data_IF_940616904727
#
_entry.id   IF_940616904727
#
_cell.length_a   1.000
_cell.length_b   1.000
_cell.length_c   1.000
_cell.angle_alpha   90.00
_cell.angle_beta   90.00
_cell.angle_gamma   90.00
#
_symmetry.space_group_name_H-M   'P 1'
#
loop_
_entity.id
_entity.type
_entity.pdbx_description
1 polymer ?
#
# COMPACT_ATOMS: atom_id res chain seq x y z
N UNK A 1 4.07 -6.24 10.35
CA UNK A 1 3.58 -4.70 10.66
C UNK A 1 2.54 -4.61 10.27
N UNK A 2 1.55 -3.91 11.25
CA UNK A 2 0.51 -2.94 10.51
C UNK A 2 0.53 -2.08 9.38
N UNK A 3 -0.59 -2.19 8.17
CA UNK A 3 -0.28 -1.07 7.02
C UNK A 3 -0.87 0.40 7.34
N UNK A 4 -1.15 0.56 8.34
CA UNK A 4 -1.25 2.14 8.81
C UNK A 4 0.54 2.57 9.14
N UNK A 5 1.16 1.49 9.51
CA UNK A 5 2.29 1.93 10.17
C UNK A 5 3.31 1.83 9.22
N UNK A 6 3.19 0.92 8.03
CA UNK A 6 4.17 1.29 6.51
C UNK A 6 4.45 1.99 6.27
N UNK A 7 3.42 2.74 6.19
CA UNK A 7 3.76 4.38 4.99
C UNK A 7 4.72 4.87 5.90
N UNK A 8 4.59 5.61 7.27
CA UNK A 8 5.99 6.03 8.32
C UNK A 8 7.25 5.28 7.73
N UNK A 9 6.94 3.62 8.43
CA UNK A 9 8.25 3.12 7.79
C UNK A 9 9.23 3.20 6.57
N UNK A 10 8.59 3.45 5.49
CA UNK A 10 8.80 3.99 4.52
C UNK A 10 9.36 5.12 3.95
N UNK A 11 8.69 5.74 4.41
CA UNK A 11 9.04 7.84 4.53
C UNK A 11 10.29 7.87 5.44
N UNK A 12 10.10 6.70 6.76
CA UNK A 12 11.78 7.31 7.77
C UNK A 12 12.57 6.01 7.00
N UNK A 13 12.54 5.42 6.49
CA UNK A 13 13.53 4.43 5.36
C UNK A 13 14.13 5.63 4.24
N UNK A 14 13.40 5.95 3.61
CA UNK A 14 13.30 6.90 2.72
C UNK A 14 14.00 7.83 3.04
N UNK A 15 13.99 8.28 3.52
CA UNK A 15 14.97 9.84 4.74
C UNK A 15 16.15 9.36 4.77
N UNK A 16 16.20 8.06 5.85
CA UNK A 16 17.31 7.68 6.03
C UNK A 16 18.18 6.89 4.80
N UNK A 17 18.08 6.78 3.67
CA UNK A 17 18.77 6.41 2.43
C UNK A 17 19.05 7.30 1.40
N UNK A 18 17.92 8.45 1.32
CA UNK A 18 18.32 9.65 0.43
C UNK A 18 19.09 10.88 1.63
N UNK A 19 19.67 10.36 2.66
CA UNK A 19 19.98 11.36 2.88
C UNK A 19 22.30 11.82 3.16
N UNK A 20 21.65 13.29 2.78
CA UNK A 20 23.54 12.98 2.75
C UNK A 20 24.56 12.83 3.98
N UNK A 21 23.60 12.65 4.92
CA UNK A 21 24.06 12.48 6.24
C UNK A 21 22.98 11.48 7.30
N UNK A 22 23.25 10.39 7.03
CA UNK A 22 22.18 9.12 7.28
C UNK A 22 22.27 8.83 8.94
N UNK A 23 23.63 9.01 9.37
CA UNK A 23 23.99 9.22 10.85
C UNK A 23 22.73 10.02 11.44
N UNK A 24 22.57 11.14 11.07
CA UNK A 24 22.40 12.40 11.90
C UNK A 24 20.73 12.05 11.64
N UNK A 25 20.52 11.89 10.16
CA UNK A 25 18.59 11.21 9.96
C UNK A 25 18.16 10.18 11.19
N UNK A 26 19.30 9.16 11.17
CA UNK A 26 18.60 8.01 12.24
C UNK A 26 18.81 8.90 13.75
N UNK A 27 19.53 9.75 14.59
CA UNK A 27 19.65 10.27 15.33
C UNK A 27 18.28 10.88 15.60
N UNK A 28 18.15 11.52 14.35
CA UNK A 28 17.20 12.85 14.19
C UNK A 28 15.60 11.53 14.78
N UNK A 29 15.25 10.60 14.43
CA UNK A 29 14.44 10.00 14.07
C UNK A 29 14.49 9.06 15.30
N UNK A 30 15.42 8.35 15.97
CA UNK A 30 15.58 8.61 17.42
C UNK A 30 14.91 8.83 18.37
N UNK A 31 15.67 9.88 18.40
CA UNK A 31 15.10 11.26 19.39
C UNK A 31 13.91 11.71 19.63
N UNK A 32 13.21 11.89 17.86
CA UNK A 32 11.67 11.73 17.85
C UNK A 32 10.53 11.19 18.10
N UNK A 33 11.49 9.80 18.49
CA UNK A 33 10.62 8.76 19.10
C UNK A 33 11.08 8.67 20.61
N UNK A 34 11.99 9.43 21.15
CA UNK A 34 12.42 9.36 22.51
C UNK A 34 12.92 8.01 22.92
N UNK A 35 13.38 7.60 22.40
CA UNK A 35 14.01 6.38 22.51
C UNK A 35 15.90 6.39 23.07
N UNK A 36 16.08 5.95 23.89
CA UNK A 36 17.64 6.36 23.82
C UNK A 36 18.55 5.02 23.23
N UNK A 37 19.57 6.09 22.55
CA UNK A 37 20.87 4.88 21.99
C UNK A 37 20.59 3.39 22.84
N UNK A 38 20.65 3.28 24.26
CA UNK A 38 20.74 1.90 24.79
C UNK A 38 19.19 1.41 24.98
N UNK A 39 18.37 1.90 25.17
CA UNK A 39 16.63 1.17 24.68
C UNK A 39 16.94 0.60 23.23
N UNK A 40 17.05 1.81 22.63
CA UNK A 40 17.06 0.57 21.00
C UNK A 40 18.07 -0.15 21.06
N UNK A 41 19.30 0.09 20.96
CA UNK A 41 20.18 -1.65 20.98
C UNK A 41 20.18 -2.79 22.31
N UNK A 42 19.49 -2.24 23.17
CA UNK A 42 18.21 -3.53 24.23
C UNK A 42 17.70 -4.54 23.19
N UNK A 43 16.98 -3.84 22.54
CA UNK A 43 15.78 -3.73 21.65
C UNK A 43 15.74 -4.76 20.36
N UNK A 44 17.11 -4.22 19.94
CA UNK A 44 18.09 -4.52 18.63
C UNK A 44 18.62 -6.04 18.97
N UNK A 45 19.04 -6.31 20.10
CA UNK A 45 19.98 -7.71 20.80
C UNK A 45 21.35 -6.93 19.96
N UNK A 46 22.26 -5.82 20.10
CA UNK A 46 23.29 -5.29 19.81
C UNK A 46 23.67 -4.51 21.25
N UNK A 47 25.21 -3.88 20.56
CA UNK A 47 25.84 -3.43 21.47
C UNK A 47 25.45 -1.56 21.35
N UNK A 48 25.34 -0.64 22.47
CA UNK A 48 24.69 0.81 22.35
C UNK A 48 26.08 1.34 21.56
N UNK A 49 26.96 1.28 21.13
CA UNK A 49 28.42 1.73 20.92
C UNK A 49 27.68 1.08 19.16
N UNK A 50 27.26 0.20 18.65
CA UNK A 50 26.83 -0.02 17.58
C UNK A 50 26.01 1.09 17.27
N UNK A 51 25.10 1.50 17.84
CA UNK A 51 23.97 2.68 17.33
C UNK A 51 24.83 4.03 17.59
N UNK A 52 26.16 4.11 18.09
CA UNK A 52 26.87 5.52 18.23
C UNK A 52 26.97 5.52 17.22
N UNK A 53 27.69 4.63 16.80
CA UNK A 53 29.06 4.21 15.72
C UNK A 53 28.10 5.03 13.97
N UNK A 54 27.11 4.11 14.34
CA UNK A 54 25.92 4.63 13.05
C UNK A 54 25.68 6.09 12.64
N UNK A 55 24.97 6.67 14.35
CA UNK A 55 24.49 7.86 14.10
C UNK A 55 25.99 8.98 14.25
N UNK A 56 27.32 8.46 14.42
CA UNK A 56 28.14 9.00 14.24
C UNK A 56 28.68 9.03 12.52
N UNK A 57 28.45 8.23 12.24
CA UNK A 57 28.79 7.80 10.81
C UNK A 57 30.43 7.29 10.64
N UNK A 58 30.78 6.61 11.83
CA UNK A 58 31.98 6.02 12.50
C UNK A 58 32.00 4.91 11.23
N UNK A 59 30.58 4.33 11.63
CA UNK A 59 30.45 2.89 10.94
C UNK A 59 29.90 3.32 9.44
N UNK A 60 30.02 3.23 8.09
CA UNK A 60 29.69 3.79 6.91
C UNK A 60 28.99 2.71 6.72
N UNK A 61 27.86 3.26 5.84
CA UNK A 61 27.13 2.66 4.57
C UNK A 61 26.54 1.67 5.64
N UNK A 62 24.81 2.01 5.97
CA UNK A 62 24.03 1.15 6.83
C UNK A 62 23.56 0.01 5.71
N UNK A 63 23.52 -1.05 6.10
CA UNK A 63 22.99 -2.41 5.17
C UNK A 63 21.23 -2.17 4.74
N UNK A 64 21.11 -2.74 3.81
CA UNK A 64 19.57 -2.54 3.73
C UNK A 64 18.41 -3.41 5.54
N UNK A 65 18.80 -4.17 5.55
CA UNK A 65 18.87 -4.75 6.72
C UNK A 65 18.89 -4.16 8.06
N UNK A 66 20.10 -3.41 8.26
CA UNK A 66 20.20 -2.21 9.42
C UNK A 66 19.20 -1.22 9.55
N UNK A 67 18.94 -0.73 8.68
CA UNK A 67 18.23 0.57 7.98
C UNK A 67 16.67 0.04 8.39
N UNK A 68 16.08 -1.26 7.71
CA UNK A 68 14.92 -2.06 7.96
C UNK A 68 14.65 -2.45 9.47
N UNK A 69 15.52 -3.06 10.31
CA UNK A 69 15.77 -3.19 11.80
C UNK A 69 15.88 -1.85 12.18
N UNK A 70 16.27 -0.58 12.31
CA UNK A 70 15.98 0.04 12.98
C UNK A 70 14.74 0.62 12.96
N UNK A 71 14.15 1.35 11.58
CA UNK A 71 12.69 1.43 11.94
C UNK A 71 11.75 1.30 12.20
N UNK A 72 11.88 -0.35 11.94
CA UNK A 72 10.74 -0.87 12.56
C UNK A 72 10.94 -1.10 13.79
N UNK A 73 11.62 -1.28 14.87
CA UNK A 73 12.51 -1.32 16.24
C UNK A 73 11.78 -0.07 16.76
N UNK A 74 11.75 1.32 15.83
CA UNK A 74 11.25 2.71 16.73
C UNK A 74 9.99 2.42 16.79
N UNK A 75 8.97 2.56 15.71
CA UNK A 75 7.86 2.21 15.21
C UNK A 75 7.10 1.12 16.69
N UNK A 76 7.88 -0.37 17.03
CA UNK A 76 7.40 -1.11 17.95
C UNK A 76 7.71 -1.06 19.06
N UNK A 77 8.37 0.07 19.59
CA UNK A 77 8.99 0.23 20.99
C UNK A 77 7.85 1.28 21.46
N UNK A 78 7.78 1.98 20.19
CA UNK A 78 6.57 2.85 20.42
C UNK A 78 5.30 3.07 20.94
N UNK A 79 5.04 1.88 19.74
CA UNK A 79 3.80 1.50 19.64
C UNK A 79 3.16 0.59 21.23
N UNK A 80 4.44 -0.14 21.42
CA UNK A 80 4.85 -0.67 23.42
C UNK A 80 4.45 0.14 24.35
N UNK A 81 4.72 1.14 23.88
CA UNK A 81 4.65 2.35 25.00
C UNK A 81 3.20 3.54 24.91
N UNK A 82 3.09 2.83 24.18
CA UNK A 82 1.41 3.76 24.25
C UNK A 82 0.98 4.19 22.35
N UNK A 83 2.04 4.10 21.69
CA UNK A 83 2.01 4.65 20.34
C UNK A 83 1.94 6.34 20.30
N UNK A 84 2.35 7.53 20.67
CA UNK A 84 1.88 8.41 21.00
C UNK A 84 3.08 9.10 19.85
N UNK A 85 3.93 8.91 19.24
CA UNK A 85 4.42 9.44 18.33
C UNK A 85 4.37 8.80 16.57
N UNK A 86 3.93 7.65 17.06
CA UNK A 86 3.26 6.85 15.64
C UNK A 86 2.08 7.23 15.33
N UNK A 87 1.29 7.43 16.42
CA UNK A 87 -0.10 7.83 16.64
C UNK A 87 -0.51 9.27 15.98
N UNK A 88 0.84 10.03 16.30
CA UNK A 88 0.33 11.59 15.62
C UNK A 88 0.71 11.68 14.03
N UNK A 89 1.81 10.68 13.45
CA UNK A 89 2.13 11.10 12.15
C UNK A 89 0.83 9.92 11.73
N UNK A 90 0.60 9.21 12.54
CA UNK A 90 -0.93 8.47 11.13
C UNK A 90 -2.03 9.33 11.34
N UNK A 91 -2.34 9.84 12.41
CA UNK A 91 -3.75 11.01 12.07
C UNK A 91 -3.22 11.95 11.63
N UNK A 92 -1.87 12.10 10.97
CA UNK A 92 -1.81 13.48 9.88
C UNK A 92 -2.16 12.45 8.70
N UNK A 93 -2.23 11.50 8.33
CA UNK A 93 -2.35 10.99 7.47
C UNK A 93 -3.68 9.96 7.14
N UNK A 94 -5.23 10.84 7.62
CA UNK A 94 -6.46 10.20 7.83
C UNK A 94 -7.42 9.93 6.13
N UNK A 95 -6.58 10.50 5.24
CA UNK A 95 -6.99 10.27 4.15
C UNK A 95 -6.63 8.65 3.38
N UNK A 96 -6.15 8.14 4.48
CA UNK A 96 -5.37 6.74 3.92
C UNK A 96 -5.96 5.40 4.68
N UNK A 97 -7.40 5.47 5.37
CA UNK A 97 -8.19 4.39 5.87
C UNK A 97 -9.27 3.89 4.77
N UNK A 98 -9.35 5.20 4.01
CA UNK A 98 -9.89 4.87 2.01
C UNK A 98 -9.28 3.77 1.19
N UNK A 99 -8.23 3.76 1.42
CA UNK A 99 -7.84 3.47 0.03
C UNK A 99 -6.38 3.10 0.78
N UNK A 100 -4.94 1.94 -0.03
CA UNK A 100 -3.79 1.40 0.46
C UNK A 100 -3.56 1.18 -0.80
N UNK A 101 -1.71 1.56 -1.32
CA UNK A 101 -1.47 1.03 -2.41
C UNK A 101 -0.19 -0.18 -1.76
N UNK A 102 -0.05 -0.67 -3.09
CA UNK A 102 1.54 -1.51 -2.24
C UNK A 102 1.66 -1.87 -3.77
N UNK A 103 2.70 -1.58 -3.97
CA UNK A 103 4.47 -1.93 -5.60
C UNK A 103 4.38 -3.49 -5.12
N UNK A 104 4.43 -4.10 -5.83
CA UNK A 104 4.93 -5.49 -6.01
C UNK A 104 6.75 -5.29 -6.29
N UNK A 105 7.81 -6.31 -5.79
CA UNK A 105 8.92 -6.32 -5.64
C UNK A 105 9.46 -6.81 -7.38
N UNK A 106 8.48 -7.35 -8.24
CA UNK A 106 8.27 -7.85 -9.67
C UNK A 106 6.86 -8.43 -10.26
N UNK A 107 6.87 -7.87 -11.87
CA UNK A 107 5.79 -7.55 -12.57
C UNK A 107 4.81 -8.86 -12.53
N UNK A 108 3.89 -8.61 -12.50
CA UNK A 108 3.08 -10.06 -12.82
C UNK A 108 2.17 -9.42 -14.19
N UNK A 109 1.17 -10.29 -15.13
CA UNK A 109 0.55 -10.49 -15.73
C UNK A 109 -1.01 -10.73 -15.56
N UNK A 110 -2.06 -10.28 -16.30
CA UNK A 110 -3.08 -10.18 -15.87
C UNK A 110 -3.73 -12.16 -15.52
N UNK A 111 -2.90 -12.26 -16.65
CA UNK A 111 -4.13 -14.25 -16.07
C UNK A 111 -3.48 -14.50 -14.76
N UNK A 112 -2.34 -14.42 -14.76
CA UNK A 112 -1.46 -14.89 -13.24
C UNK A 112 -2.21 -14.28 -12.32
N UNK A 113 -2.20 -13.23 -11.88
CA UNK A 113 -3.15 -12.02 -10.91
C UNK A 113 -4.20 -12.56 -10.74
N UNK A 114 -5.46 -12.78 -11.78
CA UNK A 114 -6.62 -13.23 -11.53
C UNK A 114 -6.68 -15.03 -11.36
N UNK A 115 -5.55 -15.63 -11.25
CA UNK A 115 -5.52 -16.84 -10.64
C UNK A 115 -5.54 -16.78 -9.50
N UNK A 116 -4.15 -15.83 -8.75
CA UNK A 116 -3.66 -15.80 -7.45
C UNK A 116 -5.32 -15.23 -6.67
N UNK A 117 -5.82 -14.15 -7.14
CA UNK A 117 -7.33 -14.08 -6.61
C UNK A 117 -8.56 -14.49 -6.44
N UNK A 118 -8.45 -16.04 -7.01
CA UNK A 118 -9.23 -16.97 -7.56
C UNK A 118 -10.71 -15.89 -8.39
N UNK A 119 -10.10 -14.88 -9.47
CA UNK A 119 -11.09 -14.26 -9.88
C UNK A 119 -11.90 -14.31 -11.30
N UNK A 120 -13.04 -14.09 -11.14
CA UNK A 120 -13.75 -14.65 -12.13
C UNK A 120 -13.72 -13.90 -13.51
N UNK A 121 -13.43 -13.63 -14.73
CA UNK A 121 -12.98 -12.72 -15.70
C UNK A 121 -14.61 -12.37 -16.45
N UNK A 122 -15.44 -11.28 -15.82
CA UNK A 122 -16.57 -10.62 -16.74
C UNK A 122 -16.56 -10.13 -17.80
N UNK A 123 -15.38 -9.19 -18.53
CA UNK A 123 -14.99 -8.28 -19.04
C UNK A 123 -13.70 -8.48 -20.15
N UNK A 124 -13.63 -8.28 -21.25
CA UNK A 124 -12.09 -8.13 -21.88
C UNK A 124 -10.84 -9.13 -21.30
N UNK A 125 -11.33 -10.11 -21.38
CA UNK A 125 -10.60 -11.56 -20.63
C UNK A 125 -9.20 -11.55 -22.02
N UNK A 126 -9.41 -10.85 -23.49
CA UNK A 126 -8.22 -11.34 -24.42
C UNK A 126 -7.42 -10.02 -24.68
N UNK A 127 -7.27 -9.35 -23.51
CA UNK A 127 -5.95 -8.76 -22.85
C UNK A 127 -5.51 -9.26 -22.18
N UNK A 128 -5.74 -9.73 -21.44
CA UNK A 128 -5.55 -10.22 -19.90
C UNK A 128 -3.61 -10.83 -20.03
N UNK A 129 -3.38 -11.40 -21.23
CA UNK A 129 -2.09 -11.57 -21.59
C UNK A 129 -0.92 -10.36 -21.34
N UNK A 130 -1.62 -9.41 -21.77
CA UNK A 130 -1.07 -8.27 -22.27
C UNK A 130 -0.48 -7.28 -21.02
N UNK A 131 -1.49 -7.65 -20.10
CA UNK A 131 -1.96 -6.28 -18.93
C UNK A 131 -0.62 -6.90 -18.14
N UNK A 132 0.50 -5.92 -17.99
CA UNK A 132 1.06 -6.17 -16.72
C UNK A 132 0.72 -4.98 -15.05
N UNK A 133 1.61 -5.54 -14.17
CA UNK A 133 0.13 -5.10 -12.95
C UNK A 133 1.44 -4.97 -12.03
N UNK A 134 2.38 -4.40 -11.52
CA UNK A 134 3.30 -3.77 -10.46
C UNK A 134 2.67 -3.47 -9.82
N UNK A 135 1.56 -3.66 -8.99
CA UNK A 135 1.11 -3.63 -7.97
C UNK A 135 -0.29 -3.42 -7.80
N UNK A 136 -0.80 -3.20 -6.87
CA UNK A 136 -2.51 -2.94 -6.16
C UNK A 136 -3.28 -1.69 -5.46
N UNK A 137 -3.96 -1.32 -6.05
CA UNK A 137 -4.70 -0.38 -4.96
C UNK A 137 -6.01 -1.14 -4.50
N UNK A 138 -6.03 -0.77 -2.95
CA UNK A 138 -7.11 -1.83 -1.98
C UNK A 138 -7.53 -0.48 -2.06
N UNK A 139 -9.08 -0.19 -2.52
CA UNK A 139 -10.08 0.96 -2.04
C UNK A 139 -11.50 0.66 -1.50
N UNK A 140 -11.73 1.07 -0.31
CA UNK A 140 -13.21 1.07 0.43
C UNK A 140 -13.91 1.65 -0.99
N UNK A 141 -14.88 1.24 -1.66
CA UNK A 141 -15.79 1.79 -2.05
C UNK A 141 -16.92 2.93 -1.76
N UNK A 142 -17.49 2.23 -0.23
CA UNK A 142 -18.81 3.22 0.58
C UNK A 142 -17.61 4.53 0.94
N UNK A 143 -16.78 4.17 1.63
CA UNK A 143 -16.06 5.25 2.42
C UNK A 143 -15.45 6.03 1.53
N UNK A 144 -14.74 5.90 0.00
CA UNK A 144 -14.14 6.37 -0.83
C UNK A 144 -15.73 7.38 -1.70
N UNK A 145 -16.67 6.97 -1.46
CA UNK A 145 -17.53 7.70 -2.27
C UNK A 145 -18.11 9.24 -0.93
N UNK A 146 -18.31 8.77 0.52
CA UNK A 146 -18.33 9.74 1.67
C UNK A 146 -17.59 10.49 1.83
N UNK A 147 -16.15 9.98 2.23
CA UNK A 147 -14.88 11.32 2.90
C UNK A 147 -14.05 11.30 1.76
N UNK A 148 -13.65 11.21 0.16
CA UNK A 148 -12.98 11.84 -1.23
C UNK A 148 -13.72 13.17 -1.51
N UNK A 149 -13.05 14.23 -1.00
CA UNK A 149 -13.53 15.36 -2.14
C UNK A 149 -13.65 15.10 -3.68
N UNK A 150 -14.55 15.78 -4.34
CA UNK A 150 -14.19 15.70 -5.35
C UNK A 150 -12.93 15.49 -6.78
N UNK A 151 -12.39 16.99 -5.94
CA UNK A 151 -11.18 17.24 -6.15
C UNK A 151 -9.83 16.18 -5.86
N UNK A 152 -10.13 15.35 -5.00
CA UNK A 152 -9.09 14.39 -4.82
C UNK A 152 -9.37 12.93 -5.16
N UNK A 153 -10.31 12.76 -6.11
CA UNK A 153 -10.51 11.34 -6.81
C UNK A 153 -9.06 11.45 -7.54
N UNK A 154 -9.01 12.02 -8.29
CA UNK A 154 -7.47 11.99 -8.97
C UNK A 154 -6.23 11.54 -8.73
N UNK A 155 -6.15 11.60 -7.37
CA UNK A 155 -4.86 11.47 -6.20
C UNK A 155 -5.15 9.68 -5.78
N UNK A 156 -6.19 8.94 -5.75
CA UNK A 156 -6.41 7.38 -6.04
C UNK A 156 -6.12 6.67 -6.74
N UNK A 157 -5.99 7.39 -8.21
CA UNK A 157 -5.41 7.33 -9.22
C UNK A 157 -3.65 6.73 -9.86
N UNK A 158 -3.07 8.22 -9.32
CA UNK A 158 -1.77 8.68 -9.11
C UNK A 158 -1.08 7.75 -10.38
N UNK A 159 -0.47 6.68 -10.37
CA UNK A 159 -0.10 6.01 -11.49
C UNK A 159 -0.52 5.16 -11.42
N UNK A 160 -1.95 4.78 -11.85
CA UNK A 160 -2.94 3.71 -11.57
C UNK A 160 -2.99 2.98 -12.76
N UNK A 161 -2.13 3.36 -14.25
CA UNK A 161 -1.67 2.45 -15.49
C UNK A 161 -1.05 1.24 -15.07
N UNK A 162 -0.58 0.89 -14.35
CA UNK A 162 0.27 -0.18 -13.98
C UNK A 162 -0.13 -1.01 -12.51
N UNK A 163 -1.77 -0.85 -12.56
CA UNK A 163 -1.83 -1.02 -11.08
C UNK A 163 -3.15 -1.92 -11.25
N UNK A 164 -3.48 -3.03 -10.25
CA UNK A 164 -5.15 -3.29 -10.01
C UNK A 164 -5.54 -2.53 -9.13
N UNK A 165 -7.04 -2.00 -9.47
CA UNK A 165 -7.60 -1.64 -8.59
C UNK A 165 -8.87 -3.05 -7.98
N UNK A 166 -8.51 -2.82 -6.66
CA UNK A 166 -9.80 -3.75 -5.73
C UNK A 166 -10.65 -3.14 -5.16
N UNK A 167 -11.60 -2.71 -5.64
CA UNK A 167 -12.86 -2.24 -4.44
C UNK A 167 -13.54 -3.14 -3.82
N UNK A 168 -13.52 -2.47 -2.73
CA UNK A 168 -14.34 -3.50 -1.49
C UNK A 168 -15.77 -2.49 -0.95
N UNK A 169 -16.25 -3.43 -0.31
CA UNK A 169 -17.57 -3.17 0.08
C UNK A 169 -18.69 -2.59 -1.29
N UNK A 170 -18.92 -2.77 -2.30
CA UNK A 170 -19.22 -3.00 -3.55
C UNK A 170 -20.81 -3.64 -3.90
N UNK A 171 -21.43 -2.71 -3.83
CA UNK A 171 -23.53 -3.44 -4.15
C UNK A 171 -23.66 -3.91 -4.85
N UNK A 172 -23.06 -3.21 -6.79
CA UNK A 172 -23.19 -3.44 -8.32
C UNK A 172 -22.23 -3.31 -9.20
N UNK A 173 -21.41 -2.28 -8.42
CA UNK A 173 -19.79 -2.57 -9.02
C UNK A 173 -20.16 -0.95 -10.28
N UNK A 174 -21.35 -0.29 -10.24
CA UNK A 174 -21.90 0.80 -10.60
C UNK A 174 -20.91 1.92 -10.36
N UNK A 175 -20.60 2.26 -8.88
CA UNK A 175 -19.76 3.53 -8.90
C UNK A 175 -18.47 3.05 -8.82
N UNK A 176 -17.95 2.35 -8.63
CA UNK A 176 -16.21 2.42 -8.97
C UNK A 176 -16.27 2.28 -10.50
N UNK A 177 -16.95 1.87 -11.70
CA UNK A 177 -17.07 1.58 -13.06
C UNK A 177 -17.15 3.25 -13.60
N UNK A 178 -17.81 3.76 -12.51
CA UNK A 178 -18.03 5.29 -13.10
C UNK A 178 -17.02 6.19 -12.31
N UNK A 179 -16.52 6.30 -11.09
CA UNK A 179 -15.07 6.78 -11.29
C UNK A 179 -14.21 6.44 -11.89
N UNK A 180 -13.68 4.93 -12.23
CA UNK A 180 -12.66 4.55 -12.92
C UNK A 180 -13.09 5.46 -14.47
N UNK A 181 -14.28 5.29 -15.16
CA UNK A 181 -14.64 6.07 -16.71
C UNK A 181 -14.44 7.41 -16.39
N UNK A 182 -14.16 8.41 -15.29
CA UNK A 182 -14.23 10.05 -15.60
C UNK A 182 -12.96 10.35 -14.98
N UNK A 183 -12.57 9.26 -14.56
CA UNK A 183 -10.56 9.77 -14.48
C UNK A 183 -9.73 9.78 -16.05
N UNK A 184 -8.80 10.20 -16.20
CA UNK A 184 -8.21 10.32 -17.04
C UNK A 184 -7.01 9.11 -17.26
N UNK A 185 -6.80 8.42 -16.03
CA UNK A 185 -5.72 7.41 -15.49
C UNK A 185 -6.95 6.41 -15.24
N UNK A 186 -6.64 5.54 -16.00
CA UNK A 186 -6.92 3.89 -15.93
C UNK A 186 -6.17 3.32 -15.16
N UNK A 187 -7.08 1.88 -14.58
CA UNK A 187 -6.14 1.05 -14.10
C UNK A 187 -5.70 -0.07 -14.83
N UNK A 188 -5.16 -0.61 -15.14
CA UNK A 188 -4.76 -2.09 -15.55
C UNK A 188 -5.95 -3.34 -15.66
N UNK A 189 -6.29 -3.50 -14.27
CA UNK A 189 -7.88 -4.40 -14.24
C UNK A 189 -8.37 -3.35 -13.15
N UNK A 190 -10.10 -3.82 -13.09
CA UNK A 190 -10.49 -4.06 -11.62
C UNK A 190 -10.97 -4.77 -11.54
N UNK A 191 -11.05 -5.16 -10.39
CA UNK A 191 -11.85 -6.33 -9.49
C UNK A 191 -12.30 -5.09 -8.23
N UNK A 192 -13.69 -6.68 -8.29
CA UNK A 192 -14.91 -5.90 -7.66
C UNK A 192 -14.64 -6.93 -6.57
N UNK A 193 -14.49 -7.11 -5.23
CA UNK A 193 -14.62 -7.96 -4.56
C UNK A 193 -15.89 -8.08 -3.63
N UNK A 194 -16.06 -8.97 -3.14
CA UNK A 194 -17.65 -9.61 -2.18
C UNK A 194 -18.76 -9.52 -2.96
N UNK A 195 -18.84 -9.40 -4.51
CA UNK A 195 -19.79 -9.45 -5.18
C UNK A 195 -19.76 -10.35 -6.18
N UNK A 196 -21.29 -10.64 -6.79
CA UNK A 196 -20.84 -12.27 -7.53
C UNK A 196 -21.71 -11.81 -9.12
N UNK A 197 -21.27 -12.04 -10.17
CA UNK A 197 -21.69 -12.05 -11.43
C UNK A 197 -23.14 -11.74 -11.53
N UNK A 198 -23.94 -12.68 -10.91
CA UNK A 198 -25.23 -12.12 -11.05
C UNK A 198 -26.15 -10.59 -10.42
N UNK A 199 -24.73 -10.20 -9.58
CA UNK A 199 -25.29 -8.73 -8.83
C UNK A 199 -24.86 -7.56 -9.75
N UNK A 200 -24.02 -8.16 -10.50
CA UNK A 200 -23.33 -6.84 -11.48
C UNK A 200 -24.15 -5.92 -12.07
N UNK A 201 -23.84 -4.69 -11.96
CA UNK A 201 -24.98 -3.62 -13.01
C UNK A 201 -24.23 -3.94 -14.15
N UNK A 202 -25.65 -3.98 -15.23
CA UNK A 202 -25.50 -4.09 -16.80
C UNK A 202 -24.47 -2.81 -17.18
N UNK A 203 -24.72 -1.57 -16.52
CA UNK A 203 -23.87 -0.44 -16.89
C UNK A 203 -22.35 -0.39 -16.32
N UNK A 204 -21.81 -1.18 -15.31
CA UNK A 204 -20.26 -1.58 -15.11
C UNK A 204 -19.97 -2.09 -15.87
N UNK A 205 -20.65 -2.92 -16.56
CA UNK A 205 -20.20 -3.90 -17.72
C UNK A 205 -19.84 -3.18 -18.77
N UNK A 206 -21.08 -2.21 -19.05
CA UNK A 206 -20.58 -1.90 -20.52
C UNK A 206 -19.05 -0.84 -20.29
N UNK A 207 -19.54 -0.05 -19.67
CA UNK A 207 -18.43 0.41 -19.02
C UNK A 207 -16.93 0.42 -19.10
N UNK A 208 -17.02 -0.95 -18.35
CA UNK A 208 -15.49 -1.48 -18.80
C UNK A 208 -15.20 -2.35 -20.12
N UNK A 209 -15.87 -2.58 -20.78
CA UNK A 209 -16.02 -2.76 -21.98
C UNK A 209 -15.90 -2.25 -22.76
N UNK A 210 -16.24 -0.73 -22.87
CA UNK A 210 -16.06 0.81 -23.66
C UNK A 210 -14.12 0.88 -23.04
N UNK A 211 -14.04 1.02 -21.76
CA UNK A 211 -12.47 1.60 -21.69
C UNK A 211 -11.51 0.54 -22.04
N UNK A 212 -11.77 -0.90 -22.38
CA UNK A 212 -10.73 -1.72 -22.71
C UNK A 212 -10.38 -2.30 -21.57
N UNK A 213 -10.88 -1.85 -19.97
CA UNK A 213 -10.41 -2.48 -18.78
C UNK A 213 -11.03 -3.96 -18.42
N UNK A 214 -10.07 -4.85 -18.33
CA UNK A 214 -10.14 -5.89 -17.46
C UNK A 214 -11.14 -5.76 -16.57
N UNK A 215 -12.65 -6.75 -16.48
CA UNK A 215 -13.43 -6.72 -15.39
C UNK A 215 -13.39 -7.89 -14.49
N UNK A 216 -13.22 -8.02 -13.57
CA UNK A 216 -12.96 -9.19 -12.41
C UNK A 216 -13.82 -9.11 -11.27
N UNK A 217 -14.51 -9.98 -10.84
CA UNK A 217 -14.94 -10.29 -9.45
C UNK A 217 -14.34 -12.00 -8.86
N UNK A 218 -14.18 -11.41 -7.52
CA UNK A 218 -14.09 -12.34 -6.50
C UNK A 218 -14.44 -12.23 -5.02
N UNK A 219 -14.79 -13.74 -4.82
CA UNK A 219 -15.53 -13.79 -3.44
C UNK A 219 -14.15 -14.04 -2.55
N UNK A 220 -13.21 -14.45 -2.71
CA UNK A 220 -12.05 -14.87 -2.24
C UNK A 220 -11.93 -13.92 -0.92
N UNK A 221 -11.70 -14.22 0.44
CA UNK A 221 -11.78 -13.53 1.46
C UNK A 221 -10.15 -12.41 1.43
N UNK A 222 -10.58 -11.39 1.93
CA UNK A 222 -9.96 -9.68 1.71
C UNK A 222 -8.38 -10.59 1.78
N UNK A 223 -8.53 -10.85 3.47
CA UNK A 223 -7.07 -11.22 4.52
C UNK A 223 -6.06 -12.22 3.54
N UNK A 224 -6.93 -13.16 2.65
CA UNK A 224 -5.94 -14.23 1.74
C UNK A 224 -5.48 -13.52 0.66
N UNK A 225 -5.83 -12.48 -0.02
CA UNK A 225 -5.78 -12.03 -1.27
C UNK A 225 -4.71 -10.84 -1.02
N UNK A 226 -4.68 -10.15 0.09
CA UNK A 226 -3.71 -9.48 0.46
C UNK A 226 -2.39 -9.70 0.95
N UNK A 227 -2.71 -10.98 1.68
CA UNK A 227 -1.30 -12.20 1.93
C UNK A 227 -0.68 -12.36 0.91
N UNK A 228 -1.29 -12.59 -0.41
CA UNK A 228 -0.81 -13.18 -1.65
C UNK A 228 -0.23 -12.35 -1.82
N UNK A 229 -0.74 -11.27 -2.43
CA UNK A 229 -0.37 -9.85 -3.50
C UNK A 229 0.85 -9.28 -2.44
N UNK A 230 0.88 -9.29 -1.22
CA UNK A 230 2.28 -8.27 -0.44
C UNK A 230 3.34 -9.23 -0.58
N UNK A 231 3.31 -10.64 -1.05
CA UNK A 231 4.48 -11.77 -1.18
C UNK A 231 5.09 -11.53 -2.56
N UNK A 232 4.61 -11.02 -3.86
CA UNK A 232 5.27 -10.29 -4.95
C UNK A 232 6.27 -9.27 -5.46
#
# INVERSE_FOLDING_TARGET
MDKRYEKLAHSIASEIVFSNSYGKTMKKWRELFGISQTGLSEYLGINPSTISDYESERRKNPGINVVKRFVTSLIEIDLATGGKIVNKYVNDLSTEQIYYVHEFASVINGIDFVKLIEGKVITNQDILERVRIYGFTLVNSLQAIMEIQSGDFPKLFGNAQERAFIFTDVSTGRSPLVVVRVNTTKPSIVVLHGIDEANLDKLAIALAKRERIPLVVTTKKLDEIESILKKL
#
